data_IF_285604734512
#
_entry.id   IF_285604734512
#
_cell.length_a   1.000
_cell.length_b   1.000
_cell.length_c   1.000
_cell.angle_alpha   90.00
_cell.angle_beta   90.00
_cell.angle_gamma   90.00
#
_symmetry.space_group_name_H-M   'P 1'
#
loop_
_entity.id
_entity.type
_entity.pdbx_description
1 polymer ?
#
# COMPACT_ATOMS: atom_id res chain seq x y z
N UNK A 1 7.93 43.60 12.10
CA UNK A 1 7.85 42.46 11.96
C UNK A 1 6.50 42.20 10.65
N UNK A 2 7.40 41.69 10.26
CA UNK A 2 5.95 41.26 9.05
C UNK A 2 5.19 40.26 9.20
N UNK A 3 4.33 40.94 9.17
CA UNK A 3 2.73 39.72 9.81
C UNK A 3 2.87 38.67 8.44
N UNK A 4 3.40 37.06 9.06
CA UNK A 4 3.42 36.09 7.51
C UNK A 4 1.58 35.93 7.72
N UNK A 5 0.95 36.18 6.89
CA UNK A 5 -0.58 36.23 6.46
C UNK A 5 -0.57 34.72 6.23
N UNK A 6 -0.76 33.74 6.38
CA UNK A 6 -1.21 31.67 6.05
C UNK A 6 -1.88 32.61 4.74
N UNK A 7 -1.14 31.28 3.74
CA UNK A 7 -1.80 31.51 2.44
C UNK A 7 -2.92 30.82 2.98
N UNK A 8 -3.82 30.40 1.65
CA UNK A 8 -4.83 29.79 1.50
C UNK A 8 -4.60 28.39 1.41
N UNK A 9 -5.48 27.15 2.47
CA UNK A 9 -5.52 25.89 1.78
C UNK A 9 -6.15 24.80 0.93
N UNK A 10 -7.17 26.25 0.05
CA UNK A 10 -7.05 25.97 -1.19
C UNK A 10 -6.70 26.72 -2.30
N UNK A 11 -5.95 26.00 -3.22
CA UNK A 11 -5.59 26.47 -4.40
C UNK A 11 -6.54 27.49 -5.28
N UNK A 12 -5.80 28.33 -5.88
CA UNK A 12 -6.97 28.86 -6.92
C UNK A 12 -6.98 28.35 -7.95
N UNK A 13 -6.41 27.07 -8.48
CA UNK A 13 -6.26 26.27 -9.51
C UNK A 13 -7.63 25.02 -9.45
N UNK A 14 -8.36 24.70 -10.64
CA UNK A 14 -8.85 23.83 -10.65
C UNK A 14 -8.26 22.56 -10.39
N UNK A 15 -9.07 21.52 -9.70
CA UNK A 15 -8.24 19.79 -9.44
C UNK A 15 -8.57 19.06 -10.47
N UNK A 16 -7.40 18.80 -11.67
CA UNK A 16 -7.13 18.01 -12.57
C UNK A 16 -6.53 16.88 -12.43
N UNK A 17 -5.69 17.07 -11.29
CA UNK A 17 -4.99 16.11 -10.53
C UNK A 17 -5.53 14.97 -10.68
N UNK A 18 -4.71 13.80 -11.16
CA UNK A 18 -4.52 12.35 -11.41
C UNK A 18 -4.07 12.11 -10.04
N UNK A 19 -4.58 11.03 -9.00
CA UNK A 19 -3.93 10.52 -7.54
C UNK A 19 -3.51 9.38 -7.70
N UNK A 20 -2.40 8.93 -7.09
CA UNK A 20 -2.33 7.61 -6.97
C UNK A 20 -1.56 7.21 -4.74
N UNK A 21 -2.45 7.49 -3.86
CA UNK A 21 -3.01 7.84 -2.87
C UNK A 21 -1.63 6.80 -2.22
N UNK A 22 -1.26 5.68 -2.64
CA UNK A 22 -0.81 4.16 -2.13
C UNK A 22 0.13 4.64 -2.12
N UNK A 23 1.43 5.63 -3.39
CA UNK A 23 2.46 5.85 -3.31
C UNK A 23 2.77 7.38 -2.88
N UNK A 24 1.98 8.19 -2.29
CA UNK A 24 1.54 9.53 -2.06
C UNK A 24 2.05 10.43 -3.30
N UNK A 25 1.36 10.19 -4.75
CA UNK A 25 1.86 10.76 -6.03
C UNK A 25 0.39 11.47 -6.23
N UNK A 26 1.14 12.58 -7.25
CA UNK A 26 -0.58 13.40 -7.81
C UNK A 26 0.33 13.47 -9.21
N UNK A 27 -0.41 13.45 -10.12
CA UNK A 27 -0.01 13.49 -12.06
C UNK A 27 -0.50 14.69 -12.11
N UNK A 28 0.69 15.95 -12.84
CA UNK A 28 -0.73 16.91 -13.16
C UNK A 28 -0.06 17.21 -14.98
N UNK A 29 -1.18 17.04 -15.72
CA UNK A 29 -1.01 16.92 -17.15
C UNK A 29 -0.77 18.48 -17.51
N UNK A 30 -1.09 19.13 -17.01
CA UNK A 30 -1.01 20.70 -17.70
C UNK A 30 0.36 21.01 -18.30
N UNK A 31 -0.01 21.87 -18.88
CA UNK A 31 1.48 22.87 -19.33
C UNK A 31 2.31 23.35 -18.58
N UNK A 32 3.59 23.07 -18.21
CA UNK A 32 4.43 24.14 -17.33
C UNK A 32 5.34 25.16 -18.34
N UNK A 33 5.24 26.06 -18.50
CA UNK A 33 5.67 27.34 -19.18
C UNK A 33 7.69 27.13 -18.02
N UNK A 34 8.18 27.12 -18.82
CA UNK A 34 9.83 26.94 -17.89
C UNK A 34 10.22 28.26 -17.66
N UNK A 35 9.62 29.43 -17.03
CA UNK A 35 10.01 30.90 -16.28
C UNK A 35 9.90 30.12 -15.15
N UNK A 36 11.04 30.67 -14.21
CA UNK A 36 11.82 30.38 -13.09
C UNK A 36 11.26 30.34 -12.07
N UNK A 37 9.98 31.35 -11.94
CA UNK A 37 9.30 31.85 -10.72
C UNK A 37 7.94 30.83 -10.80
N UNK A 38 7.41 30.21 -11.31
CA UNK A 38 5.80 29.66 -11.71
C UNK A 38 6.06 28.22 -11.03
N UNK A 39 7.07 27.80 -11.12
CA UNK A 39 7.59 26.14 -10.56
C UNK A 39 7.14 25.52 -9.15
N UNK A 40 7.65 26.72 -8.34
CA UNK A 40 7.30 26.47 -7.00
C UNK A 40 5.84 26.85 -6.92
N UNK A 41 5.36 27.66 -7.22
CA UNK A 41 3.33 28.27 -6.71
C UNK A 41 3.10 26.53 -7.98
N UNK A 42 3.50 26.45 -8.50
CA UNK A 42 2.46 25.42 -9.20
C UNK A 42 2.99 23.76 -8.53
N UNK A 43 3.97 23.65 -7.76
CA UNK A 43 4.46 22.38 -7.30
C UNK A 43 3.92 22.51 -6.17
N UNK A 44 3.81 24.07 -4.83
CA UNK A 44 2.83 24.38 -4.12
C UNK A 44 1.26 23.63 -3.87
N UNK A 45 1.00 24.31 -5.09
CA UNK A 45 -0.39 24.16 -5.27
C UNK A 45 -0.91 22.46 -5.47
N UNK A 46 -0.01 21.84 -6.32
CA UNK A 46 -0.18 20.27 -6.72
C UNK A 46 0.32 19.71 -5.35
N UNK A 47 1.16 20.07 -4.34
CA UNK A 47 1.47 18.78 -3.24
C UNK A 47 0.14 19.55 -2.37
N UNK A 48 -0.91 21.30 -2.28
CA UNK A 48 -1.36 21.57 -1.13
C UNK A 48 -2.85 20.47 -1.56
N UNK A 49 -3.15 20.62 -2.86
CA UNK A 49 -4.06 19.12 -3.42
C UNK A 49 -3.81 17.77 -2.97
N UNK A 50 -2.78 17.15 -2.69
CA UNK A 50 -2.23 16.22 -2.37
C UNK A 50 -2.37 15.89 -0.96
N UNK A 51 -1.95 16.58 -0.68
CA UNK A 51 -2.19 16.84 1.04
C UNK A 51 -4.08 16.91 1.57
N UNK A 52 -4.65 18.04 0.98
CA UNK A 52 -6.17 18.01 1.17
C UNK A 52 -6.71 16.55 0.94
N UNK A 53 -6.10 15.56 0.07
CA UNK A 53 -6.70 14.60 -0.27
C UNK A 53 -6.24 13.11 1.16
N UNK A 54 -5.21 13.15 1.34
CA UNK A 54 -4.28 12.61 2.08
C UNK A 54 -5.28 12.59 3.89
N UNK A 55 -5.41 13.76 4.04
CA UNK A 55 -6.55 14.02 5.64
C UNK A 55 -8.02 14.15 5.18
N UNK A 56 -8.28 13.76 3.85
CA UNK A 56 -9.92 13.50 3.80
C UNK A 56 -9.50 11.96 4.29
N UNK A 57 -8.92 11.46 4.22
CA UNK A 57 -8.97 9.45 4.49
C UNK A 57 -9.38 9.23 6.20
N UNK A 58 -9.48 8.27 5.80
CA UNK A 58 -10.05 7.63 7.47
C UNK A 58 -8.67 7.47 8.55
N UNK A 59 -8.92 8.06 9.47
CA UNK A 59 -7.70 8.20 10.22
C UNK A 59 -8.13 7.38 11.61
N UNK A 60 -7.51 6.72 12.27
CA UNK A 60 -7.80 5.84 13.20
C UNK A 60 -6.50 5.98 14.67
N UNK A 61 -6.88 6.30 15.40
CA UNK A 61 -5.59 6.32 16.44
C UNK A 61 -5.56 5.35 17.07
N UNK A 62 -4.63 4.83 17.44
CA UNK A 62 -3.71 3.74 17.75
C UNK A 62 -4.28 4.06 19.80
N UNK A 63 -5.55 3.42 20.08
CA UNK A 63 -6.54 3.42 21.56
C UNK A 63 -5.44 3.59 22.54
N UNK A 64 -4.48 4.37 22.68
CA UNK A 64 -4.09 4.70 23.78
C UNK A 64 -3.70 6.34 23.83
N UNK A 65 -4.17 7.24 24.95
CA UNK A 65 -4.89 8.39 25.34
C UNK A 65 -3.79 9.47 24.59
N UNK A 66 -2.68 9.25 24.10
CA UNK A 66 -1.69 9.63 23.31
C UNK A 66 -0.75 9.32 22.01
N UNK A 67 -1.55 8.64 21.86
CA UNK A 67 -0.95 7.58 20.50
C UNK A 67 -0.91 8.26 19.15
N UNK A 68 -0.22 7.80 18.29
CA UNK A 68 0.47 8.17 17.25
C UNK A 68 -1.15 8.31 16.60
N UNK A 69 -1.46 8.76 15.58
CA UNK A 69 -2.79 9.17 14.38
C UNK A 69 -2.04 8.38 13.13
N UNK A 70 -2.93 7.65 12.49
CA UNK A 70 -2.80 7.20 11.11
C UNK A 70 -3.85 7.29 10.15
N UNK A 71 -3.08 7.34 8.81
CA UNK A 71 -4.34 7.04 7.80
C UNK A 71 -4.05 5.83 7.00
N UNK A 72 -5.21 4.96 6.66
CA UNK A 72 -5.07 3.70 6.05
C UNK A 72 -4.56 3.98 4.50
N UNK A 73 -3.83 4.03 3.90
CA UNK A 73 -3.65 4.55 2.34
C UNK A 73 -4.67 3.00 1.33
N UNK A 74 -5.39 3.85 0.91
CA UNK A 74 -6.19 3.10 -0.02
C UNK A 74 -5.26 1.46 -0.89
N UNK A 75 -5.18 0.43 -0.63
CA UNK A 75 -4.50 -0.18 -1.94
C UNK A 75 -4.38 -0.23 -2.96
N UNK A 76 -3.29 -0.97 -3.85
CA UNK A 76 -3.21 -0.18 -5.40
C UNK A 76 -4.32 -1.01 -5.90
N UNK A 77 -4.99 -2.36 -5.59
CA UNK A 77 -5.81 -3.06 -6.00
C UNK A 77 -7.18 -2.49 -6.13
N UNK A 78 -7.43 -1.62 -4.74
CA UNK A 78 -8.52 -1.18 -4.79
C UNK A 78 -8.76 0.28 -5.58
N UNK A 79 -7.55 0.65 -5.72
CA UNK A 79 -7.06 2.21 -6.58
C UNK A 79 -7.80 1.53 -8.22
N UNK A 80 -6.85 0.54 -8.72
CA UNK A 80 -7.14 -0.23 -9.69
C UNK A 80 -8.26 -0.53 -10.29
N UNK A 81 -9.23 -0.83 -9.44
CA UNK A 81 -11.06 -1.13 -9.83
C UNK A 81 -11.73 0.22 -9.52
N UNK A 82 -11.87 1.76 -9.28
CA UNK A 82 -11.87 2.50 -9.69
C UNK A 82 -12.27 3.27 -10.90
N UNK A 83 -13.32 3.85 -11.53
CA UNK A 83 -13.54 4.35 -12.73
C UNK A 83 -12.39 5.15 -12.83
N UNK A 84 -12.15 5.83 -11.68
CA UNK A 84 -10.94 7.37 -12.30
C UNK A 84 -9.57 7.02 -11.72
N UNK A 85 -9.54 5.46 -10.97
CA UNK A 85 -8.62 5.29 -9.98
C UNK A 85 -7.21 4.65 -10.86
N UNK A 86 -5.89 5.60 -10.71
CA UNK A 86 -5.02 5.54 -11.42
C UNK A 86 -3.66 4.74 -10.26
N UNK A 87 -3.16 3.83 -11.22
CA UNK A 87 -2.21 2.78 -10.72
C UNK A 87 -1.14 2.68 -11.76
N UNK A 88 0.31 3.31 -11.27
CA UNK A 88 1.39 3.27 -11.90
C UNK A 88 1.99 1.86 -11.86
N UNK A 89 1.84 0.99 -13.02
CA UNK A 89 2.76 -0.60 -12.86
C UNK A 89 3.94 -0.69 -13.03
N UNK A 90 4.98 -0.91 -11.67
CA UNK A 90 5.75 -0.44 -11.33
C UNK A 90 6.82 -1.79 -11.56
N UNK A 91 8.02 -2.24 -12.51
CA UNK A 91 8.04 -3.40 -12.60
C UNK A 91 8.99 -3.94 -11.73
N UNK A 92 8.80 -5.37 -11.45
CA UNK A 92 9.20 -6.07 -10.45
C UNK A 92 10.72 -6.07 -10.43
N UNK A 93 11.35 -6.28 -9.39
CA UNK A 93 12.89 -6.11 -9.55
C UNK A 93 13.09 -8.00 -8.98
N UNK A 94 12.16 -8.75 -8.78
CA UNK A 94 12.53 -10.27 -9.22
C UNK A 94 11.63 -11.11 -9.57
N UNK A 95 11.51 -11.85 -10.14
CA UNK A 95 10.55 -12.50 -11.10
C UNK A 95 9.50 -13.39 -9.65
N UNK A 96 8.66 -13.98 -10.02
CA UNK A 96 7.57 -14.37 -9.20
C UNK A 96 8.29 -15.71 -8.99
N UNK A 97 8.28 -15.84 -7.77
CA UNK A 97 8.81 -16.99 -6.85
C UNK A 97 8.58 -18.25 -7.80
N UNK A 98 9.15 -19.33 -8.25
CA UNK A 98 8.81 -20.39 -9.37
C UNK A 98 7.75 -21.19 -8.04
N UNK A 99 6.97 -22.35 -8.39
CA UNK A 99 6.68 -23.36 -7.97
C UNK A 99 7.29 -24.03 -7.35
N UNK A 100 7.27 -24.04 -6.27
CA UNK A 100 7.52 -25.37 -5.50
C UNK A 100 7.78 -26.76 -6.54
N UNK A 101 9.14 -27.13 -6.74
CA UNK A 101 9.30 -28.26 -7.92
C UNK A 101 8.46 -29.72 -6.88
N UNK A 102 7.99 -30.33 -6.83
CA UNK A 102 7.51 -31.53 -6.35
C UNK A 102 8.72 -31.88 -6.03
N UNK A 103 9.16 -32.85 -4.99
CA UNK A 103 10.39 -33.82 -4.08
C UNK A 103 9.58 -34.93 -5.09
N UNK A 104 10.86 -36.21 -5.14
CA UNK A 104 10.58 -37.48 -5.27
C UNK A 104 9.43 -38.12 -4.47
N UNK A 105 9.41 -38.18 -2.91
CA UNK A 105 8.03 -38.52 -2.25
C UNK A 105 7.13 -37.77 -2.57
N UNK A 106 6.53 -36.73 -2.82
CA UNK A 106 5.46 -36.14 -3.85
C UNK A 106 4.90 -36.77 -4.56
N UNK A 107 6.01 -36.82 -5.45
CA UNK A 107 5.72 -37.30 -7.13
C UNK A 107 5.17 -39.25 -6.66
N UNK A 108 5.95 -39.69 -5.69
CA UNK A 108 5.40 -40.82 -5.54
C UNK A 108 4.02 -41.39 -4.94
N UNK A 109 3.56 -40.11 -3.77
CA UNK A 109 2.56 -39.88 -3.30
C UNK A 109 1.19 -39.54 -3.58
N UNK A 110 1.68 -38.91 -4.95
CA UNK A 110 0.54 -38.20 -5.87
C UNK A 110 -0.30 -39.67 -7.14
N UNK A 111 0.96 -40.41 -7.43
CA UNK A 111 1.11 -41.12 -8.39
C UNK A 111 0.20 -42.78 -7.42
N UNK A 112 0.47 -42.98 -6.12
CA UNK A 112 -0.14 -43.83 -5.29
C UNK A 112 -1.28 -43.56 -4.91
N UNK A 113 -1.83 -42.20 -5.06
CA UNK A 113 -3.00 -41.80 -4.14
C UNK A 113 -3.06 -41.99 -2.86
N UNK A 114 -1.54 -41.39 -2.40
CA UNK A 114 -1.36 -41.35 -0.54
C UNK A 114 -1.72 -40.01 -0.46
N UNK A 115 -2.45 -39.78 0.71
CA UNK A 115 -3.03 -38.67 1.36
C UNK A 115 -1.36 -38.13 2.53
N UNK A 116 -1.59 -36.83 2.01
CA UNK A 116 -0.48 -36.10 3.30
C UNK A 116 -0.75 -36.49 4.45
N UNK A 117 0.30 -37.24 5.24
CA UNK A 117 0.39 -36.97 6.28
C UNK A 117 -0.12 -36.10 7.29
N UNK A 118 -1.18 -36.07 8.15
CA UNK A 118 -1.48 -35.03 9.34
C UNK A 118 -0.66 -34.68 10.07
N UNK A 119 -0.30 -33.24 10.36
CA UNK A 119 0.52 -33.06 11.42
C UNK A 119 0.15 -33.93 12.55
N UNK A 120 0.97 -34.69 13.31
CA UNK A 120 0.77 -35.15 14.75
C UNK A 120 1.26 -34.19 15.69
N UNK A 121 0.48 -34.22 16.87
CA UNK A 121 1.93 -33.44 18.02
C UNK A 121 3.23 -34.70 18.07
N UNK A 122 4.01 -33.75 18.81
CA UNK A 122 5.44 -34.56 18.85
C UNK A 122 5.09 -35.83 20.13
N UNK A 123 4.49 -35.44 21.07
CA UNK A 123 4.11 -36.05 22.37
C UNK A 123 3.27 -37.40 21.72
N UNK A 124 4.17 -38.69 22.46
CA UNK A 124 3.29 -40.13 22.30
C UNK A 124 3.30 -40.69 23.61
N UNK A 125 2.15 -40.92 24.53
CA UNK A 125 1.80 -41.92 24.91
C UNK A 125 2.53 -42.77 24.94
N UNK A 126 3.45 -43.17 26.13
CA UNK A 126 3.93 -44.14 26.92
C UNK A 126 3.53 -45.08 27.68
N UNK A 127 2.84 -46.39 27.15
CA UNK A 127 1.97 -47.17 27.91
C UNK A 127 2.59 -47.56 29.29
N UNK A 128 4.06 -47.95 29.29
CA UNK A 128 5.04 -48.46 30.33
C UNK A 128 5.12 -47.07 30.99
N UNK A 129 4.98 -46.36 30.96
CA UNK A 129 5.70 -45.02 31.69
C UNK A 129 4.31 -44.16 32.28
N UNK A 130 3.01 -44.73 31.63
CA UNK A 130 2.03 -43.60 31.55
C UNK A 130 2.17 -42.13 31.35
N UNK A 131 3.18 -41.83 30.27
CA UNK A 131 3.50 -40.14 30.46
C UNK A 131 3.22 -39.61 28.80
N UNK A 132 3.55 -38.82 28.59
CA UNK A 132 3.32 -38.03 26.89
C UNK A 132 5.09 -38.10 26.46
#
# INVERSE_FOLDING_TARGET
MSTSTLRSPYPSKEDNLSYQLCDLAAFDIDHIDAKKDDIEEIARDNTQLLINRIFDLRTESAGIAEGPVFATLPEATQLARQPDGLVVRLPREKPLPKPKPMTRWEKFAKDKGLDDKKKRSRMVWDETSKDW
#
